data_IF_504047212015
#
_entry.id   IF_504047212015
#
_cell.length_a   1.000
_cell.length_b   1.000
_cell.length_c   1.000
_cell.angle_alpha   90.00
_cell.angle_beta   90.00
_cell.angle_gamma   90.00
#
_symmetry.space_group_name_H-M   'P 1'
#
loop_
_entity.id
_entity.type
_entity.pdbx_description
1 polymer ?
#
# COMPACT_ATOMS: atom_id res chain seq x y z
N UNK A 1 1.00 -13.24 47.22
CA UNK A 1 1.10 -12.33 47.64
C UNK A 1 0.62 -11.20 46.56
N UNK A 2 0.12 -9.73 46.99
CA UNK A 2 -0.32 -9.20 46.20
C UNK A 2 0.03 -7.20 47.06
N UNK A 3 0.37 -6.65 46.38
CA UNK A 3 0.91 -5.27 46.51
C UNK A 3 0.02 -4.72 48.38
N UNK A 4 -1.62 -5.18 47.97
CA UNK A 4 -2.22 -5.20 49.64
C UNK A 4 -1.61 -5.60 50.89
N UNK A 5 -1.06 -6.39 50.86
CA UNK A 5 -0.49 -7.64 51.98
C UNK A 5 0.89 -6.81 52.10
N UNK A 6 1.56 -6.08 51.46
CA UNK A 6 2.93 -5.22 51.38
C UNK A 6 2.78 -4.30 52.38
N UNK A 7 1.56 -3.22 51.84
CA UNK A 7 1.02 -2.20 52.32
C UNK A 7 0.72 -2.53 53.92
N UNK A 8 0.00 -3.48 54.02
CA UNK A 8 -0.51 -4.23 55.39
C UNK A 8 0.71 -4.36 56.59
N UNK A 9 1.42 -4.94 56.24
CA UNK A 9 2.41 -5.44 56.39
C UNK A 9 3.59 -4.36 57.21
N UNK A 10 3.81 -3.11 56.40
CA UNK A 10 4.38 -2.15 56.58
C UNK A 10 3.65 -0.52 57.27
N UNK A 11 2.28 -0.71 57.23
CA UNK A 11 1.59 -0.03 58.13
C UNK A 11 1.92 1.66 57.34
N UNK A 12 3.06 1.87 56.92
CA UNK A 12 3.47 3.27 57.05
C UNK A 12 4.12 4.16 55.69
N UNK A 13 2.95 5.06 54.81
CA UNK A 13 3.13 5.55 53.34
C UNK A 13 4.84 6.05 53.25
N UNK A 14 5.23 6.38 54.33
CA UNK A 14 7.01 7.25 54.13
C UNK A 14 7.71 5.84 54.04
N UNK A 15 7.25 5.09 54.55
CA UNK A 15 8.43 3.90 54.82
C UNK A 15 8.17 2.88 52.96
N UNK A 16 7.55 2.69 52.89
CA UNK A 16 6.53 2.33 50.92
C UNK A 16 7.20 3.19 49.96
N UNK A 17 7.41 4.51 50.46
CA UNK A 17 7.78 5.39 49.43
C UNK A 17 9.35 5.23 49.33
N UNK A 18 10.08 4.86 50.46
CA UNK A 18 11.16 4.61 50.65
C UNK A 18 11.73 3.36 50.01
N UNK A 19 11.11 2.38 50.14
CA UNK A 19 11.23 0.80 49.27
C UNK A 19 11.07 1.06 48.38
N UNK A 20 9.90 1.61 47.30
CA UNK A 20 10.10 1.76 45.97
C UNK A 20 11.51 2.10 45.44
N UNK A 21 11.67 3.75 46.04
CA UNK A 21 12.98 4.29 45.84
C UNK A 21 14.29 3.07 45.54
N UNK A 22 13.84 2.50 46.99
CA UNK A 22 15.22 1.02 46.92
C UNK A 22 15.47 0.18 45.55
N UNK A 23 13.90 -0.15 45.30
CA UNK A 23 13.67 -1.18 43.80
C UNK A 23 14.11 -0.55 42.50
N UNK A 24 13.86 0.99 42.86
CA UNK A 24 13.89 1.60 41.53
C UNK A 24 15.94 1.79 41.37
N UNK A 25 16.23 1.79 42.27
CA UNK A 25 17.94 1.88 42.77
C UNK A 25 18.49 1.12 42.53
N UNK A 26 17.76 -0.59 42.28
CA UNK A 26 18.16 -1.32 42.04
C UNK A 26 19.59 -2.22 43.73
N UNK A 27 18.78 -1.78 44.59
CA UNK A 27 19.73 -1.42 45.84
C UNK A 27 19.31 -3.36 46.57
N UNK A 28 17.71 -4.10 46.37
CA UNK A 28 18.19 -5.55 46.47
C UNK A 28 19.16 -6.30 45.54
N UNK A 29 19.85 -7.21 46.36
CA UNK A 29 21.51 -7.77 45.59
C UNK A 29 20.92 -8.98 45.80
N UNK A 30 20.40 -9.97 44.99
CA UNK A 30 20.03 -11.39 44.96
C UNK A 30 18.54 -12.14 45.75
N UNK A 31 18.09 -12.31 45.12
CA UNK A 31 17.15 -12.89 45.65
C UNK A 31 17.21 -14.74 45.90
N UNK A 32 17.13 -15.12 47.12
CA UNK A 32 16.65 -16.31 47.01
C UNK A 32 15.43 -17.14 47.56
N UNK A 33 14.66 -18.31 47.13
CA UNK A 33 13.10 -19.09 48.12
C UNK A 33 13.77 -20.24 48.20
N UNK A 34 13.56 -20.26 49.29
CA UNK A 34 13.43 -21.81 50.04
C UNK A 34 12.14 -22.18 50.51
N UNK A 35 11.77 -23.04 49.91
CA UNK A 35 10.94 -23.87 50.54
C UNK A 35 11.29 -24.59 51.92
N UNK A 36 10.32 -24.18 52.93
CA UNK A 36 9.98 -24.71 54.24
C UNK A 36 8.51 -25.37 53.96
N UNK A 37 8.71 -26.33 55.31
CA UNK A 37 7.07 -26.52 55.80
C UNK A 37 5.99 -26.09 55.63
N UNK A 38 6.09 -24.93 55.89
CA UNK A 38 4.70 -24.14 56.25
C UNK A 38 4.83 -22.98 55.37
N UNK A 39 5.53 -23.12 53.97
CA UNK A 39 5.35 -21.67 53.42
C UNK A 39 6.84 -21.44 52.69
N UNK A 40 6.71 -20.57 51.94
CA UNK A 40 8.45 -20.29 51.08
C UNK A 40 8.89 -19.08 51.57
N UNK A 41 10.37 -19.08 52.30
CA UNK A 41 11.12 -17.98 52.66
C UNK A 41 11.74 -17.52 51.42
N UNK A 42 12.11 -16.11 51.17
CA UNK A 42 12.59 -15.47 50.49
C UNK A 42 13.56 -14.56 51.10
N UNK A 43 14.79 -14.63 51.08
CA UNK A 43 15.70 -14.04 51.50
C UNK A 43 16.87 -13.07 50.59
N UNK A 44 17.07 -12.36 50.97
CA UNK A 44 18.10 -10.89 50.07
C UNK A 44 18.88 -10.25 51.22
N UNK A 45 19.84 -9.60 50.58
CA UNK A 45 20.76 -8.62 50.83
C UNK A 45 20.83 -6.99 50.48
N UNK A 46 20.14 -5.94 51.14
CA UNK A 46 19.66 -5.18 50.50
C UNK A 46 20.56 -3.82 51.00
N UNK A 47 21.03 -3.32 50.16
CA UNK A 47 21.93 -2.00 50.30
C UNK A 47 21.68 -0.72 50.88
N UNK A 48 21.53 -0.84 52.05
CA UNK A 48 21.59 0.17 52.62
C UNK A 48 22.14 1.92 52.96
N UNK A 49 22.03 2.50 53.39
CA UNK A 49 23.12 4.20 52.80
C UNK A 49 24.17 3.92 53.42
N UNK A 50 24.78 3.06 54.73
CA UNK A 50 25.91 2.86 54.91
C UNK A 50 26.38 1.09 54.81
N UNK A 51 25.55 0.32 54.99
CA UNK A 51 25.72 -1.15 55.30
C UNK A 51 24.68 -2.29 54.25
N UNK A 52 25.38 -2.87 54.07
CA UNK A 52 24.40 -4.27 53.77
C UNK A 52 23.66 -4.76 54.78
N UNK A 53 22.30 -5.07 54.42
CA UNK A 53 21.49 -5.42 55.19
C UNK A 53 20.60 -6.88 55.27
N UNK A 54 21.20 -7.95 55.69
CA UNK A 54 20.28 -9.21 55.40
C UNK A 54 18.98 -9.05 55.57
N UNK A 55 18.23 -9.69 55.15
CA UNK A 55 16.63 -9.47 55.03
C UNK A 55 15.74 -10.58 54.56
N UNK A 56 14.83 -10.84 55.36
CA UNK A 56 13.95 -12.09 54.82
C UNK A 56 12.36 -11.54 55.08
N UNK A 57 11.55 -12.06 54.10
CA UNK A 57 10.42 -12.42 54.47
C UNK A 57 9.44 -13.61 54.21
N UNK A 58 8.92 -14.44 54.36
CA UNK A 58 8.50 -15.81 54.78
C UNK A 58 6.75 -15.54 54.68
N UNK A 59 6.21 -16.12 53.28
CA UNK A 59 4.76 -16.29 53.40
C UNK A 59 4.00 -17.67 53.52
N UNK A 60 3.20 -17.52 54.35
CA UNK A 60 2.77 -18.82 54.57
C UNK A 60 1.06 -18.57 53.87
N UNK A 61 0.22 -19.61 54.08
CA UNK A 61 -1.08 -19.75 53.63
C UNK A 61 -1.94 -18.87 54.96
N UNK A 62 -1.72 -18.19 56.12
CA UNK A 62 -2.53 -17.38 57.10
C UNK A 62 -1.65 -16.19 57.20
N UNK A 63 -0.66 -16.12 56.93
CA UNK A 63 0.47 -14.36 56.88
C UNK A 63 1.36 -14.47 56.40
N UNK A 64 2.04 -13.29 56.57
CA UNK A 64 3.61 -12.55 55.79
C UNK A 64 4.03 -12.17 57.03
N UNK A 65 5.32 -13.25 57.66
CA UNK A 65 6.27 -12.35 58.85
C UNK A 65 7.71 -11.89 57.97
N UNK A 66 8.31 -11.54 58.04
CA UNK A 66 9.47 -10.69 57.75
C UNK A 66 10.97 -10.09 58.95
N UNK A 67 11.69 -10.29 58.66
CA UNK A 67 12.97 -9.63 59.61
C UNK A 67 14.21 -8.98 59.05
N UNK A 68 15.24 -8.51 59.54
CA UNK A 68 15.92 -7.36 59.27
C UNK A 68 17.20 -7.19 60.06
N UNK A 69 18.09 -6.84 59.73
CA UNK A 69 19.11 -6.99 60.42
C UNK A 69 19.36 -5.08 60.49
N UNK A 70 18.58 -4.33 60.01
CA UNK A 70 18.65 -2.67 60.07
C UNK A 70 18.36 -2.51 61.49
N UNK A 71 18.91 -1.57 62.00
CA UNK A 71 18.75 -0.87 63.09
C UNK A 71 17.32 0.02 63.25
N UNK A 72 16.65 0.03 62.42
CA UNK A 72 15.32 0.46 62.42
C UNK A 72 14.51 -0.89 63.01
N UNK A 73 15.02 -2.15 61.93
CA UNK A 73 14.09 -2.97 62.41
C UNK A 73 14.80 -3.54 64.09
N UNK A 74 15.53 -3.66 64.24
CA UNK A 74 16.00 -3.90 65.22
C UNK A 74 14.82 -3.14 66.39
N UNK A 75 14.93 -1.57 66.30
CA UNK A 75 14.58 -1.08 67.24
C UNK A 75 13.03 -1.27 67.39
N UNK A 76 12.43 -1.19 66.31
CA UNK A 76 10.65 -1.25 66.22
C UNK A 76 10.06 -2.75 66.00
N UNK A 77 10.41 -3.61 65.58
CA UNK A 77 10.31 -4.78 65.35
C UNK A 77 9.20 -4.74 64.27
N UNK A 78 8.82 -3.83 63.83
CA UNK A 78 7.77 -3.82 62.59
C UNK A 78 8.56 -3.61 61.15
N UNK A 79 7.69 -3.74 60.16
CA UNK A 79 8.63 -3.98 58.96
C UNK A 79 8.99 -3.01 58.45
N UNK A 80 10.51 -2.98 57.99
CA UNK A 80 11.16 -1.25 57.59
C UNK A 80 11.41 -1.77 56.09
N UNK A 81 11.79 -0.25 55.48
CA UNK A 81 11.92 -0.48 53.91
C UNK A 81 12.82 -1.49 52.83
N UNK A 82 13.62 -2.40 53.45
CA UNK A 82 14.06 -3.28 53.28
C UNK A 82 13.58 -4.36 53.09
N UNK A 83 13.14 -4.81 54.03
CA UNK A 83 11.57 -5.92 53.54
C UNK A 83 10.91 -5.81 52.41
N UNK A 84 9.87 -4.37 53.19
CA UNK A 84 9.50 -3.66 51.61
C UNK A 84 9.99 -4.23 50.51
N UNK A 85 11.02 -3.29 50.12
CA UNK A 85 11.96 -3.36 48.83
C UNK A 85 12.19 -5.23 48.32
N UNK A 86 12.41 -5.88 49.52
CA UNK A 86 12.07 -7.23 48.80
C UNK A 86 11.39 -7.61 48.43
N UNK A 87 10.02 -7.84 49.06
CA UNK A 87 9.09 -8.03 48.71
C UNK A 87 8.31 -7.63 47.36
N UNK A 88 8.92 -6.17 47.39
CA UNK A 88 8.13 -5.41 46.01
C UNK A 88 9.00 -6.10 44.80
N UNK A 89 10.52 -5.64 44.76
CA UNK A 89 11.22 -6.64 43.67
C UNK A 89 10.73 -8.25 43.59
N UNK A 90 10.61 -9.18 44.56
CA UNK A 90 10.12 -10.46 44.50
C UNK A 90 8.94 -10.45 43.23
N UNK A 91 8.06 -9.54 43.84
CA UNK A 91 6.66 -9.55 43.07
C UNK A 91 6.66 -9.29 41.53
N UNK A 92 8.18 -8.53 41.48
CA UNK A 92 8.18 -7.52 39.93
C UNK A 92 9.19 -9.15 39.36
N UNK A 93 9.44 -9.48 39.68
CA UNK A 93 10.75 -10.62 39.29
C UNK A 93 9.65 -11.97 39.01
N UNK A 94 8.64 -12.51 39.88
CA UNK A 94 7.55 -13.51 39.68
C UNK A 94 6.80 -12.81 38.59
N UNK A 95 6.73 -11.85 38.51
CA UNK A 95 5.16 -11.20 37.29
C UNK A 95 6.57 -11.51 36.00
N UNK A 96 7.47 -10.67 35.77
CA UNK A 96 8.30 -10.68 34.81
C UNK A 96 8.51 -12.05 34.28
N UNK A 97 8.98 -13.61 35.07
CA UNK A 97 9.10 -14.61 34.58
C UNK A 97 7.96 -15.63 34.54
N UNK A 98 6.65 -15.03 34.91
CA UNK A 98 5.46 -15.61 34.17
C UNK A 98 4.93 -14.98 32.98
N UNK A 99 5.35 -13.42 32.61
CA UNK A 99 4.94 -13.22 31.19
C UNK A 99 5.89 -13.68 30.81
N UNK A 100 7.50 -13.67 30.87
CA UNK A 100 8.06 -14.60 29.72
C UNK A 100 7.81 -16.20 29.70
N UNK A 101 7.38 -16.89 30.73
CA UNK A 101 6.77 -18.34 29.91
C UNK A 101 5.42 -18.07 29.29
N UNK A 102 4.62 -16.97 29.50
CA UNK A 102 3.51 -17.12 29.11
C UNK A 102 3.51 -16.56 27.06
N UNK A 103 4.91 -15.93 27.19
CA UNK A 103 5.39 -15.89 25.59
C UNK A 103 6.22 -16.98 25.34
N UNK A 104 6.72 -17.51 26.01
CA UNK A 104 7.69 -18.63 25.42
C UNK A 104 6.63 -19.60 25.43
N UNK A 105 5.29 -19.73 26.03
CA UNK A 105 4.11 -20.75 25.38
C UNK A 105 3.41 -20.05 24.28
N UNK A 106 3.51 -19.49 24.11
CA UNK A 106 2.62 -18.96 22.92
C UNK A 106 3.59 -19.20 21.47
N UNK A 107 4.88 -18.69 22.04
CA UNK A 107 5.88 -18.79 20.27
C UNK A 107 6.04 -20.41 20.27
N UNK A 108 6.21 -20.79 21.40
CA UNK A 108 6.12 -22.84 20.99
C UNK A 108 4.78 -22.77 19.95
N UNK A 109 3.96 -22.89 20.94
CA UNK A 109 2.28 -23.04 19.85
C UNK A 109 2.20 -22.87 18.72
N UNK A 110 2.37 -21.08 18.10
CA UNK A 110 2.52 -20.54 16.72
C UNK A 110 3.33 -21.50 16.12
N UNK A 111 4.54 -21.44 16.75
CA UNK A 111 5.88 -22.64 15.96
C UNK A 111 5.33 -23.83 15.58
N UNK A 112 4.70 -24.67 16.42
CA UNK A 112 4.12 -25.81 16.11
C UNK A 112 2.75 -25.87 15.51
N UNK A 113 2.00 -25.16 15.46
CA UNK A 113 0.75 -25.03 14.43
C UNK A 113 1.33 -24.32 12.87
N UNK A 114 2.31 -23.85 12.72
CA UNK A 114 3.07 -23.72 11.61
C UNK A 114 3.87 -24.35 11.39
N UNK A 115 4.34 -25.58 12.02
CA UNK A 115 4.67 -27.00 11.39
C UNK A 115 3.60 -27.68 11.31
N UNK A 116 2.56 -27.56 11.69
CA UNK A 116 1.87 -28.85 11.37
C UNK A 116 0.64 -28.15 10.07
N UNK A 117 0.98 -26.82 10.13
CA UNK A 117 0.11 -26.29 8.33
C UNK A 117 0.87 -26.49 7.17
N UNK A 118 2.60 -26.53 7.29
CA UNK A 118 3.68 -27.10 6.39
C UNK A 118 3.20 -28.54 6.24
N UNK A 119 3.27 -29.01 7.19
CA UNK A 119 2.95 -30.75 7.06
C UNK A 119 2.14 -30.78 6.40
N UNK A 120 0.81 -30.68 6.70
CA UNK A 120 -0.40 -30.63 5.79
C UNK A 120 -0.35 -30.31 4.90
N UNK A 121 0.51 -29.00 4.46
CA UNK A 121 0.60 -28.84 2.55
C UNK A 121 1.35 -29.46 2.27
N UNK A 122 2.29 -30.09 2.72
CA UNK A 122 3.21 -30.90 2.25
C UNK A 122 2.61 -32.68 2.01
N UNK A 123 1.87 -33.02 2.85
CA UNK A 123 0.89 -34.02 2.58
C UNK A 123 0.08 -33.88 1.07
N UNK A 124 -0.83 -33.14 1.68
CA UNK A 124 -1.52 -32.31 0.51
C UNK A 124 -0.55 -32.57 -0.73
N UNK A 125 0.07 -32.37 -0.95
CA UNK A 125 0.90 -32.12 -2.07
C UNK A 125 1.70 -33.66 -2.35
N UNK A 126 1.96 -34.73 -1.81
CA UNK A 126 2.39 -35.95 -1.51
C UNK A 126 1.23 -36.38 -2.32
N UNK A 127 -0.34 -36.20 -2.17
CA UNK A 127 -1.37 -36.86 -2.67
C UNK A 127 -1.27 -36.59 -3.71
N UNK A 128 -1.75 -34.83 -4.25
CA UNK A 128 -2.05 -34.76 -5.42
C UNK A 128 -0.83 -35.29 -6.36
N UNK A 129 0.51 -35.13 -6.22
CA UNK A 129 1.46 -36.19 -6.93
C UNK A 129 1.20 -37.39 -7.13
N UNK A 130 0.42 -38.50 -6.03
CA UNK A 130 -0.14 -39.82 -6.53
C UNK A 130 -1.50 -39.46 -7.19
N UNK A 131 -1.96 -38.60 -7.31
CA UNK A 131 -2.92 -38.51 -7.91
C UNK A 131 -2.76 -38.34 -9.29
N UNK A 132 -2.23 -37.48 -9.82
CA UNK A 132 -1.34 -37.14 -10.72
C UNK A 132 -0.57 -38.25 -12.02
N UNK A 133 -0.35 -38.91 -10.97
CA UNK A 133 0.38 -40.34 -11.80
C UNK A 133 -0.56 -41.42 -11.67
N UNK A 134 -1.89 -41.20 -11.62
CA UNK A 134 -2.97 -42.27 -11.36
C UNK A 134 -3.60 -41.45 -12.71
N UNK A 135 -3.22 -40.58 -13.01
CA UNK A 135 -4.64 -39.71 -14.00
C UNK A 135 -4.13 -40.84 -15.70
N UNK A 136 -5.67 -41.23 -16.45
CA UNK A 136 -4.85 -41.75 -17.73
C UNK A 136 -4.05 -40.64 -18.60
N UNK A 137 -3.12 -40.77 -19.15
CA UNK A 137 -2.73 -39.34 -20.14
C UNK A 137 -3.72 -38.98 -21.37
N UNK A 138 -5.04 -39.40 -21.35
CA UNK A 138 -6.18 -39.34 -22.55
C UNK A 138 -6.61 -38.13 -21.71
N UNK A 139 -6.77 -37.88 -20.75
CA UNK A 139 -7.90 -36.45 -20.53
C UNK A 139 -6.71 -35.10 -20.65
N UNK A 140 -5.60 -35.51 -21.41
CA UNK A 140 -5.07 -34.10 -21.93
C UNK A 140 -5.82 -33.75 -23.72
N UNK A 141 -6.56 -32.93 -23.33
CA UNK A 141 -7.53 -32.79 -25.05
C UNK A 141 -6.28 -31.63 -25.73
N UNK A 142 -5.45 -31.90 -25.42
CA UNK A 142 -4.35 -31.44 -26.03
C UNK A 142 -4.54 -29.46 -26.01
N UNK A 143 -5.44 -29.00 -25.60
CA UNK A 143 -5.74 -27.86 -25.53
C UNK A 143 -5.38 -27.01 -24.00
N UNK A 144 -4.37 -26.01 -24.19
CA UNK A 144 -3.91 -25.49 -23.30
C UNK A 144 -4.74 -24.65 -22.44
N UNK A 145 -4.61 -24.25 -21.13
CA UNK A 145 -5.29 -23.36 -20.57
C UNK A 145 -4.93 -22.03 -20.45
N UNK A 146 -6.24 -20.94 -20.49
CA UNK A 146 -5.75 -19.69 -20.83
C UNK A 146 -6.46 -19.54 -19.35
N UNK A 147 -5.73 -18.05 -19.45
CA UNK A 147 -5.97 -17.04 -18.72
C UNK A 147 -6.79 -16.08 -18.68
N UNK A 148 -7.74 -15.41 -18.10
CA UNK A 148 -8.75 -14.23 -18.96
C UNK A 148 -8.45 -13.21 -17.54
N UNK A 149 -7.77 -11.85 -17.87
CA UNK A 149 -7.60 -11.00 -16.93
C UNK A 149 -9.18 -10.36 -16.70
N UNK A 150 -10.02 -9.57 -15.43
CA UNK A 150 -11.13 -8.88 -15.83
C UNK A 150 -10.40 -7.89 -14.88
N UNK A 151 -10.89 -7.08 -15.51
CA UNK A 151 -10.76 -5.67 -14.45
C UNK A 151 -11.59 -4.93 -13.67
N UNK A 152 -11.91 -4.67 -13.37
CA UNK A 152 -12.98 -3.39 -12.97
C UNK A 152 -12.45 -2.11 -12.26
N UNK A 153 -13.02 -1.16 -12.43
CA UNK A 153 -12.78 0.44 -11.83
C UNK A 153 -12.89 0.44 -10.79
N UNK A 154 -12.87 0.38 -9.25
CA UNK A 154 -12.71 0.65 -8.13
C UNK A 154 -13.07 2.27 -8.04
N UNK A 155 -12.09 2.93 -8.16
CA UNK A 155 -12.01 4.74 -8.29
C UNK A 155 -10.78 4.99 -9.14
N UNK A 156 -10.81 6.45 -9.28
CA UNK A 156 -9.70 6.95 -10.09
C UNK A 156 -8.28 6.49 -9.25
N UNK A 157 -8.25 5.98 -8.73
CA UNK A 157 -6.35 5.20 -8.49
C UNK A 157 -6.36 3.89 -8.12
N UNK A 158 -7.47 3.02 -8.33
CA UNK A 158 -7.76 1.90 -7.75
C UNK A 158 -7.80 1.28 -9.32
N UNK A 159 -7.81 -0.24 -9.90
CA UNK A 159 -8.36 -1.14 -10.45
C UNK A 159 -8.01 -2.31 -9.95
N UNK A 160 -9.17 -3.00 -9.59
CA UNK A 160 -9.27 -4.79 -8.94
C UNK A 160 -8.97 -5.21 -10.36
N UNK A 161 -8.08 -6.72 -10.30
CA UNK A 161 -7.93 -7.56 -11.00
C UNK A 161 -8.03 -8.46 -10.37
N UNK A 162 -8.56 -9.06 -11.37
CA UNK A 162 -9.71 -10.57 -11.38
C UNK A 162 -9.38 -11.47 -12.56
N UNK A 163 -8.82 -13.16 -12.24
CA UNK A 163 -8.51 -14.25 -13.44
C UNK A 163 -9.42 -14.96 -13.39
N UNK A 164 -9.63 -15.72 -14.46
CA UNK A 164 -10.40 -16.50 -15.05
C UNK A 164 -9.54 -17.46 -15.55
N UNK A 165 -9.93 -19.00 -15.14
CA UNK A 165 -8.78 -20.34 -16.06
C UNK A 165 -10.07 -20.87 -16.70
N UNK A 166 -9.57 -21.20 -17.76
CA UNK A 166 -10.73 -21.99 -18.66
C UNK A 166 -9.43 -22.55 -20.00
N UNK A 167 -10.19 -23.59 -20.57
CA UNK A 167 -9.57 -24.06 -22.36
C UNK A 167 -10.47 -22.72 -23.08
N UNK A 168 -9.71 -22.69 -24.31
CA UNK A 168 -10.50 -21.98 -25.36
C UNK A 168 -11.60 -22.29 -25.90
N UNK A 169 -12.57 -21.68 -25.85
CA UNK A 169 -13.87 -21.49 -26.27
C UNK A 169 -15.02 -22.60 -25.01
N UNK A 170 -14.46 -22.88 -23.86
CA UNK A 170 -15.24 -23.54 -23.06
C UNK A 170 -14.73 -22.27 -21.64
N UNK A 171 -16.26 -22.95 -20.70
CA UNK A 171 -16.42 -22.04 -19.87
C UNK A 171 -15.31 -21.94 -18.91
N UNK A 172 -14.86 -20.57 -18.52
CA UNK A 172 -13.98 -19.97 -17.91
C UNK A 172 -14.42 -20.21 -16.40
N UNK A 173 -13.66 -20.07 -15.33
CA UNK A 173 -13.31 -20.63 -13.93
C UNK A 173 -12.89 -19.47 -13.26
N UNK A 174 -13.99 -18.55 -12.03
CA UNK A 174 -12.91 -17.78 -11.61
C UNK A 174 -11.91 -18.40 -10.45
N UNK A 175 -10.43 -18.26 -10.63
CA UNK A 175 -9.77 -18.01 -9.01
C UNK A 175 -9.75 -17.29 -8.15
N UNK A 176 -10.64 -17.73 -6.81
CA UNK A 176 -11.17 -17.49 -6.07
C UNK A 176 -10.17 -16.67 -5.27
N UNK A 177 -8.93 -17.10 -5.25
CA UNK A 177 -8.07 -16.54 -4.29
C UNK A 177 -6.12 -16.53 -5.47
N UNK A 178 -5.80 -15.56 -5.95
CA UNK A 178 -4.78 -15.35 -6.51
C UNK A 178 -3.39 -15.37 -6.22
N UNK A 179 -3.28 -15.51 -4.79
CA UNK A 179 -2.35 -15.88 -3.83
C UNK A 179 -2.11 -17.49 -3.68
N UNK A 180 -3.20 -18.26 -4.01
CA UNK A 180 -3.39 -19.82 -3.47
C UNK A 180 -3.04 -20.34 -5.10
N UNK A 181 -3.43 -19.47 -6.14
CA UNK A 181 -3.46 -20.11 -7.17
C UNK A 181 -2.00 -19.95 -7.68
N UNK A 182 -0.94 -18.97 -7.17
CA UNK A 182 0.19 -18.59 -7.45
C UNK A 182 1.42 -19.99 -6.64
N UNK A 183 0.75 -20.26 -5.56
CA UNK A 183 1.57 -20.94 -4.50
C UNK A 183 0.96 -23.10 -5.76
N UNK A 184 -0.01 -22.72 -6.28
CA UNK A 184 -0.48 -24.14 -6.92
C UNK A 184 0.30 -23.93 -8.13
N UNK A 185 1.12 -22.77 -8.85
CA UNK A 185 1.96 -23.17 -10.21
C UNK A 185 3.14 -23.09 -9.40
N UNK A 186 3.68 -22.37 -8.61
CA UNK A 186 5.02 -22.80 -7.90
C UNK A 186 5.26 -24.23 -7.64
N UNK A 187 3.97 -24.83 -7.59
CA UNK A 187 4.05 -26.21 -7.18
C UNK A 187 4.03 -27.55 -8.03
N UNK A 188 3.55 -26.63 -9.22
CA UNK A 188 2.66 -27.85 -10.13
C UNK A 188 1.49 -27.82 -9.93
N UNK A 189 0.70 -27.95 -8.35
CA UNK A 189 -0.43 -29.06 -8.19
C UNK A 189 -1.42 -28.64 -9.21
N UNK A 190 -2.51 -30.20 -8.52
CA UNK A 190 -3.01 -30.60 -9.46
C UNK A 190 -4.72 -29.72 -8.85
N UNK A 191 -5.51 -29.08 -9.40
CA UNK A 191 -6.58 -28.27 -8.66
C UNK A 191 -8.06 -28.58 -9.52
N UNK A 192 -9.41 -29.01 -8.94
CA UNK A 192 -10.25 -28.58 -9.60
C UNK A 192 -11.25 -27.50 -9.43
N UNK A 193 -11.35 -26.91 -10.28
CA UNK A 193 -12.22 -25.67 -10.49
C UNK A 193 -13.81 -25.57 -10.72
N UNK A 194 -14.05 -26.63 -10.82
CA UNK A 194 -15.57 -27.46 -11.06
C UNK A 194 -15.64 -28.49 -11.66
N UNK A 195 -16.70 -29.14 -11.90
CA UNK A 195 -16.71 -30.27 -12.92
C UNK A 195 -16.12 -30.45 -14.23
N UNK A 196 -16.16 -29.23 -14.66
CA UNK A 196 -15.64 -29.08 -16.25
C UNK A 196 -14.05 -28.78 -16.51
N UNK A 197 -13.38 -28.53 -15.54
CA UNK A 197 -11.94 -27.79 -15.51
C UNK A 197 -11.09 -28.22 -14.19
N UNK A 198 -10.41 -29.03 -14.79
CA UNK A 198 -9.14 -29.76 -13.32
C UNK A 198 -8.23 -29.94 -14.02
N UNK A 199 -7.07 -29.51 -13.75
CA UNK A 199 -5.86 -29.28 -14.50
C UNK A 199 -4.54 -29.46 -13.26
N UNK A 200 -3.16 -29.90 -13.32
CA UNK A 200 -1.86 -29.84 -12.77
C UNK A 200 -1.43 -27.97 -13.18
N UNK A 201 -1.30 -27.15 -12.31
CA UNK A 201 -0.56 -26.22 -12.85
C UNK A 201 0.48 -25.94 -13.10
N UNK A 202 1.01 -26.65 -13.66
CA UNK A 202 2.42 -26.99 -14.40
C UNK A 202 2.69 -25.83 -15.82
N UNK A 203 3.52 -24.83 -15.89
CA UNK A 203 3.73 -24.34 -16.55
C UNK A 203 3.35 -24.00 -18.25
N UNK A 204 3.36 -25.38 -18.72
CA UNK A 204 3.44 -26.04 -20.33
C UNK A 204 1.76 -26.31 -20.32
N UNK A 205 1.03 -26.78 -19.06
CA UNK A 205 -0.36 -26.46 -19.53
C UNK A 205 -1.06 -25.45 -19.76
N UNK A 206 -0.22 -23.72 -19.32
CA UNK A 206 -0.76 -22.64 -19.60
C UNK A 206 -0.12 -22.47 -21.42
N UNK A 207 -1.14 -21.59 -21.87
CA UNK A 207 -1.10 -20.86 -23.35
C UNK A 207 -0.22 -20.14 -23.46
N UNK A 208 1.01 -20.56 -23.89
CA UNK A 208 2.31 -19.35 -24.42
C UNK A 208 1.70 -18.03 -24.83
N UNK A 209 0.34 -17.94 -25.01
CA UNK A 209 0.12 -16.40 -24.89
C UNK A 209 -0.11 -15.43 -23.99
N UNK A 210 -0.15 -16.47 -22.85
CA UNK A 210 -0.92 -16.27 -21.30
C UNK A 210 0.37 -16.29 -20.33
N UNK A 211 1.37 -16.38 -20.77
CA UNK A 211 2.41 -17.02 -19.95
C UNK A 211 3.21 -15.21 -19.22
N UNK A 212 3.05 -14.13 -20.21
CA UNK A 212 3.86 -13.07 -19.46
C UNK A 212 2.29 -12.77 -19.07
N UNK A 213 1.28 -12.77 -18.82
CA UNK A 213 0.31 -12.21 -17.60
C UNK A 213 0.39 -13.42 -16.87
N UNK A 214 1.02 -15.05 -16.75
CA UNK A 214 0.66 -15.60 -15.43
C UNK A 214 2.17 -15.14 -14.96
N UNK A 215 3.38 -14.33 -15.19
CA UNK A 215 4.64 -13.87 -14.71
C UNK A 215 4.10 -13.00 -13.82
N UNK A 216 3.46 -12.03 -14.19
CA UNK A 216 3.25 -10.69 -13.96
C UNK A 216 2.11 -11.05 -12.37
N UNK A 217 0.91 -11.93 -12.73
CA UNK A 217 0.41 -12.46 -11.62
C UNK A 217 0.85 -12.82 -10.19
N UNK A 218 2.02 -13.52 -10.79
CA UNK A 218 3.05 -14.25 -9.84
C UNK A 218 3.50 -13.09 -9.11
N UNK A 219 4.54 -12.31 -9.98
CA UNK A 219 4.86 -10.89 -9.48
C UNK A 219 3.83 -10.16 -8.69
N UNK A 220 2.94 -9.84 -9.36
CA UNK A 220 2.04 -9.45 -8.10
C UNK A 220 2.20 -9.73 -6.53
N UNK A 221 1.53 -11.19 -6.76
CA UNK A 221 0.90 -11.75 -5.42
C UNK A 221 2.19 -12.03 -4.73
N UNK A 222 3.96 -12.02 -4.94
CA UNK A 222 5.18 -11.95 -4.51
C UNK A 222 5.12 -10.40 -3.91
N UNK A 223 4.96 -9.12 -4.52
CA UNK A 223 5.12 -8.12 -4.08
C UNK A 223 3.92 -7.46 -3.16
N UNK A 224 3.00 -8.29 -3.01
CA UNK A 224 1.66 -7.84 -2.01
C UNK A 224 2.09 -9.15 -0.87
N UNK A 225 1.20 -8.27 0.06
CA UNK A 225 0.61 -9.31 1.37
C UNK A 225 0.08 -9.84 1.02
N UNK A 226 0.13 -11.49 1.56
CA UNK A 226 -0.82 -12.66 1.31
C UNK A 226 -2.09 -12.13 1.64
N UNK A 227 -3.12 -12.27 1.04
CA UNK A 227 -4.53 -11.73 1.25
C UNK A 227 -5.39 -12.88 0.88
N UNK A 228 -6.53 -12.80 1.79
CA UNK A 228 -7.65 -13.93 1.40
C UNK A 228 -8.72 -12.91 0.63
N UNK A 229 -8.57 -12.44 -0.66
CA UNK A 229 -9.15 -11.85 -1.61
C UNK A 229 -9.11 -12.54 -2.90
N UNK A 230 -10.46 -12.33 -3.74
CA UNK A 230 -10.57 -12.69 -5.05
C UNK A 230 -9.93 -11.85 -6.10
N UNK A 231 -9.39 -10.58 -5.97
CA UNK A 231 -8.85 -9.77 -6.46
C UNK A 231 -7.70 -9.18 -6.06
N UNK A 232 -6.58 -8.54 -7.14
CA UNK A 232 -5.48 -7.72 -6.84
C UNK A 232 -5.66 -6.50 -6.97
N UNK A 233 -5.66 -5.33 -6.01
CA UNK A 233 -5.82 -4.19 -6.25
C UNK A 233 -4.26 -3.62 -6.93
N UNK A 234 -4.71 -2.94 -8.36
CA UNK A 234 -3.63 -2.20 -8.86
C UNK A 234 -3.83 -0.77 -8.76
N UNK A 235 -2.54 -0.26 -8.43
CA UNK A 235 -2.63 1.29 -7.88
C UNK A 235 -1.11 1.77 -8.92
N UNK A 236 -0.72 2.93 -9.22
CA UNK A 236 0.35 3.74 -9.58
C UNK A 236 0.78 2.64 -10.60
N UNK A 237 2.39 2.37 -10.60
CA UNK A 237 3.17 1.63 -11.21
C UNK A 237 2.36 -0.09 -11.74
N UNK A 238 2.12 -0.31 -10.72
CA UNK A 238 1.60 -2.04 -10.72
C UNK A 238 0.44 -1.52 -11.89
N UNK A 239 -0.72 -0.81 -11.96
CA UNK A 239 -1.64 -0.45 -12.85
C UNK A 239 -0.72 0.18 -14.12
N UNK A 240 0.16 0.95 -13.84
CA UNK A 240 0.71 0.71 -15.40
C UNK A 240 1.36 -0.21 -15.81
N UNK A 241 1.89 -1.05 -15.38
CA UNK A 241 2.53 -2.65 -15.86
C UNK A 241 1.34 -3.18 -15.86
N UNK A 242 0.63 -3.60 -15.26
CA UNK A 242 -0.52 -4.45 -16.23
C UNK A 242 -1.19 -4.21 -17.31
N UNK A 243 -1.55 -2.81 -17.64
CA UNK A 243 -2.38 -2.13 -18.74
C UNK A 243 -1.24 -1.99 -19.81
N UNK A 244 0.19 -1.80 -19.84
CA UNK A 244 0.74 -1.92 -20.75
C UNK A 244 0.73 -3.68 -21.65
N UNK A 245 0.96 -4.49 -20.23
CA UNK A 245 1.01 -6.23 -20.66
C UNK A 245 -0.23 -6.30 -21.55
N UNK A 246 -1.45 -5.83 -21.15
CA UNK A 246 -2.53 -6.34 -21.63
C UNK A 246 -2.75 -5.46 -22.90
N UNK A 247 -1.78 -4.28 -23.04
CA UNK A 247 -2.22 -3.50 -24.65
C UNK A 247 -2.01 -4.41 -25.83
N UNK A 248 -3.11 -3.88 -26.32
CA UNK A 248 -3.39 -4.99 -27.98
C UNK A 248 -4.22 -5.96 -27.55
N UNK A 249 -4.36 -6.58 -26.60
CA UNK A 249 -5.44 -7.84 -25.86
C UNK A 249 -6.93 -7.39 -25.98
N UNK A 250 -7.27 -9.00 -25.59
CA UNK A 250 -8.79 -8.81 -24.70
C UNK A 250 -8.61 -8.94 -23.51
N UNK A 251 -9.36 -8.36 -23.32
CA UNK A 251 -9.39 -8.29 -21.66
C UNK A 251 -11.38 -8.29 -20.98
N UNK A 252 -11.75 -9.15 -19.80
CA UNK A 252 -13.08 -8.57 -19.46
C UNK A 252 -12.88 -7.48 -18.62
N UNK A 253 -13.93 -6.69 -18.88
CA UNK A 253 -13.86 -5.35 -17.84
C UNK A 253 -15.80 -5.95 -16.97
N UNK A 254 -15.34 -5.48 -15.65
CA UNK A 254 -16.44 -5.63 -14.98
C UNK A 254 -16.92 -3.83 -14.58
N UNK A 255 -18.18 -4.19 -14.10
CA UNK A 255 -18.93 -3.04 -13.59
C UNK A 255 -19.78 -3.40 -12.53
N UNK A 256 -19.78 -2.66 -11.61
CA UNK A 256 -21.01 -2.90 -10.37
C UNK A 256 -22.45 -2.74 -10.76
N UNK A 257 -22.63 -4.49 -10.26
CA UNK A 257 -24.17 -4.90 -10.30
C UNK A 257 -23.85 -5.52 -12.28
N UNK A 258 -23.19 -5.37 -12.89
CA UNK A 258 -23.12 -6.06 -14.16
C UNK A 258 -22.48 -7.18 -14.77
N UNK A 259 -22.64 -8.23 -15.73
CA UNK A 259 -21.94 -9.68 -15.66
C UNK A 259 -20.47 -8.85 -16.70
N UNK A 260 -19.73 -9.27 -16.42
CA UNK A 260 -18.24 -8.86 -16.70
C UNK A 260 -18.56 -8.93 -18.53
N UNK A 261 -17.64 -7.98 -19.57
CA UNK A 261 -17.82 -7.94 -20.60
C UNK A 261 -16.47 -8.03 -21.03
N UNK A 262 -16.48 -8.65 -22.69
CA UNK A 262 -15.05 -8.85 -23.29
C UNK A 262 -14.86 -7.32 -23.78
N UNK A 263 -14.14 -6.49 -23.31
CA UNK A 263 -13.45 -5.24 -24.51
C UNK A 263 -11.94 -5.14 -24.72
N UNK A 264 -11.81 -4.84 -26.14
CA UNK A 264 -10.06 -4.42 -26.06
C UNK A 264 -9.91 -3.27 -25.43
N UNK A 265 -7.97 -3.88 -24.76
CA UNK A 265 -7.24 -2.39 -24.28
C UNK A 265 -6.60 -2.00 -25.56
N UNK A 266 -6.55 -0.87 -25.76
CA UNK A 266 -6.22 -0.01 -26.87
C UNK A 266 -5.60 1.09 -26.04
N UNK A 267 -4.44 1.68 -27.32
CA UNK A 267 -3.60 3.39 -26.70
C UNK A 267 -4.74 3.79 -27.94
N UNK A 268 -4.82 4.81 -27.10
CA UNK A 268 -5.79 6.32 -27.80
C UNK A 268 -5.19 7.58 -27.27
N UNK A 269 -6.12 8.45 -27.42
CA UNK A 269 -6.22 9.57 -26.45
C UNK A 269 -7.52 9.71 -25.59
N UNK A 270 -7.40 10.20 -24.81
CA UNK A 270 -8.02 10.21 -23.36
C UNK A 270 -8.66 11.78 -23.26
N UNK A 271 -9.78 12.44 -23.82
CA UNK A 271 -10.29 13.50 -23.28
C UNK A 271 -10.67 13.85 -22.43
N UNK A 272 -10.29 14.35 -21.29
CA UNK A 272 -11.35 14.84 -19.95
C UNK A 272 -12.40 16.02 -20.71
N UNK A 273 -13.10 15.87 -19.63
CA UNK A 273 -14.58 16.61 -19.61
C UNK A 273 -14.00 17.95 -18.46
N UNK A 274 -14.44 19.24 -19.24
CA UNK A 274 -13.70 19.96 -17.55
C UNK A 274 -14.84 21.29 -17.32
N UNK A 275 -15.45 21.44 -16.70
CA UNK A 275 -16.37 22.69 -16.21
C UNK A 275 -15.41 23.76 -15.38
N UNK A 276 -15.49 25.14 -16.21
CA UNK A 276 -14.77 25.95 -15.40
C UNK A 276 -15.92 27.60 -15.39
N UNK A 277 -16.05 27.15 -13.98
CA UNK A 277 -17.20 28.20 -13.73
C UNK A 277 -16.64 29.66 -12.17
N UNK A 278 -17.10 30.52 -12.81
CA UNK A 278 -16.88 31.67 -12.51
C UNK A 278 -17.22 31.69 -10.89
N UNK A 279 -16.41 32.08 -9.91
CA UNK A 279 -16.83 31.70 -8.39
C UNK A 279 -15.58 33.12 -7.52
N UNK A 280 -16.95 33.70 -7.08
CA UNK A 280 -16.01 35.45 -6.88
C UNK A 280 -15.26 36.19 -7.66
N UNK A 281 -13.67 36.34 -7.20
CA UNK A 281 -12.95 37.10 -8.25
C UNK A 281 -12.50 36.17 -8.97
N UNK A 282 -12.36 34.75 -8.56
CA UNK A 282 -11.54 33.68 -9.68
C UNK A 282 -12.82 32.83 -10.18
N UNK A 283 -12.20 31.29 -10.50
CA UNK A 283 -13.20 29.84 -11.05
C UNK A 283 -12.62 28.96 -10.32
N UNK A 284 -13.78 27.91 -10.38
CA UNK A 284 -13.69 26.59 -10.08
C UNK A 284 -13.76 25.76 -11.12
N UNK A 285 -12.31 25.13 -11.29
CA UNK A 285 -12.34 24.08 -12.30
C UNK A 285 -12.55 22.55 -11.85
N UNK A 286 -13.57 22.06 -12.29
CA UNK A 286 -14.32 21.03 -12.27
C UNK A 286 -13.85 19.74 -13.38
N UNK A 287 -12.73 18.78 -13.09
CA UNK A 287 -12.69 17.81 -14.08
C UNK A 287 -13.14 16.61 -14.04
N UNK A 288 -14.22 16.00 -15.26
CA UNK A 288 -15.05 14.83 -15.27
C UNK A 288 -14.21 13.91 -15.82
N UNK A 289 -13.96 12.93 -14.81
CA UNK A 289 -13.19 11.44 -15.24
C UNK A 289 -13.55 10.31 -14.78
N UNK A 290 -15.00 10.32 -14.35
CA UNK A 290 -15.47 9.01 -13.83
C UNK A 290 -15.21 8.06 -14.29
N UNK A 291 -14.94 7.88 -15.47
CA UNK A 291 -14.19 6.43 -16.08
C UNK A 291 -13.25 6.21 -16.41
N UNK A 292 -12.22 6.47 -15.77
CA UNK A 292 -10.86 6.95 -16.15
C UNK A 292 -10.25 6.59 -14.54
N UNK A 293 -9.15 5.56 -14.97
CA UNK A 293 -8.02 5.49 -13.42
C UNK A 293 -6.83 6.12 -13.89
N UNK A 294 -6.47 6.31 -13.06
CA UNK A 294 -4.57 6.55 -13.27
C UNK A 294 -3.56 6.30 -12.33
N UNK A 295 -2.75 5.78 -13.60
CA UNK A 295 -1.26 5.69 -12.75
C UNK A 295 -0.54 6.20 -12.68
N UNK A 296 1.26 6.19 -12.69
CA UNK A 296 1.92 6.82 -12.32
C UNK A 296 2.01 7.85 -13.43
N UNK A 297 2.65 6.69 -14.71
CA UNK A 297 2.88 7.50 -16.28
C UNK A 297 1.93 6.95 -17.06
N UNK A 298 0.66 7.00 -16.88
CA UNK A 298 -0.45 6.58 -17.47
C UNK A 298 -1.77 7.09 -16.84
N UNK A 299 -2.64 6.84 -17.73
CA UNK A 299 -4.12 7.18 -17.57
C UNK A 299 -5.07 5.89 -18.52
N UNK A 300 -6.25 5.49 -18.07
CA UNK A 300 -6.78 4.23 -18.31
C UNK A 300 -8.53 5.03 -18.42
N UNK A 301 -9.36 4.95 -19.55
CA UNK A 301 -10.92 5.09 -19.60
C UNK A 301 -11.27 3.86 -20.29
N UNK A 302 -12.29 3.63 -19.02
CA UNK A 302 -13.26 2.81 -19.19
C UNK A 302 -14.70 2.73 -20.16
N UNK A 303 -14.03 2.76 -21.35
CA UNK A 303 -15.75 3.07 -22.05
C UNK A 303 -16.34 1.57 -21.89
N UNK A 304 -17.74 1.41 -22.98
CA UNK A 304 -18.65 0.37 -22.76
C UNK A 304 -18.23 -0.82 -23.83
N UNK A 305 -16.74 -0.23 -24.69
CA UNK A 305 -16.78 -1.75 -25.51
C UNK A 305 -15.03 -1.57 -25.61
N UNK A 306 -14.12 -0.78 -25.08
CA UNK A 306 -13.00 -0.97 -24.88
C UNK A 306 -12.39 -0.08 -23.85
N UNK A 307 -11.15 -0.33 -23.67
CA UNK A 307 -10.31 0.49 -22.80
C UNK A 307 -9.09 1.13 -23.22
N UNK A 308 -9.57 2.07 -23.16
CA UNK A 308 -8.24 3.25 -23.67
C UNK A 308 -7.21 4.01 -22.94
N UNK A 309 -5.64 3.13 -23.42
CA UNK A 309 -4.66 3.64 -22.76
C UNK A 309 -3.96 4.77 -23.20
N UNK A 310 -4.19 5.88 -22.30
CA UNK A 310 -2.93 7.47 -22.94
C UNK A 310 -1.39 7.09 -22.13
N UNK A 311 -0.40 7.14 -22.99
CA UNK A 311 0.59 7.15 -21.93
C UNK A 311 1.62 7.99 -23.15
N UNK A 312 2.33 8.49 -22.53
CA UNK A 312 3.65 9.50 -23.06
C UNK A 312 3.48 10.34 -23.14
N UNK A 313 3.16 11.08 -23.99
CA UNK A 313 3.19 12.37 -24.50
C UNK A 313 1.63 12.44 -24.50
N UNK A 314 0.84 11.39 -24.52
CA UNK A 314 -0.76 11.81 -24.26
C UNK A 314 -1.11 11.77 -23.09
N UNK A 315 -0.63 11.01 -21.87
CA UNK A 315 -1.06 11.21 -20.96
C UNK A 315 -0.13 12.63 -20.06
N UNK A 316 1.23 12.86 -20.90
CA UNK A 316 1.63 14.07 -19.77
C UNK A 316 0.72 15.38 -20.30
N UNK A 317 0.27 15.33 -21.47
CA UNK A 317 -1.12 16.09 -21.75
C UNK A 317 -2.05 16.67 -20.97
N UNK A 318 -3.06 15.44 -20.33
CA UNK A 318 -3.81 15.51 -19.92
C UNK A 318 -3.66 15.30 -17.79
N UNK A 319 -2.46 14.45 -17.33
CA UNK A 319 -2.25 14.06 -16.04
C UNK A 319 -2.49 15.38 -14.89
N UNK A 320 -1.65 16.80 -15.45
CA UNK A 320 -1.95 17.92 -14.77
C UNK A 320 -4.02 17.87 -14.47
N UNK A 321 -4.60 18.08 -15.35
CA UNK A 321 -6.17 17.67 -14.98
C UNK A 321 -6.68 16.64 -14.49
N UNK A 322 -6.30 15.27 -14.76
CA UNK A 322 -6.49 13.98 -14.03
C UNK A 322 -5.99 14.10 -12.57
N UNK A 323 -5.32 14.44 -11.88
CA UNK A 323 -4.32 14.84 -11.20
C UNK A 323 -4.99 15.25 -10.13
N UNK A 324 -5.32 17.16 -10.83
CA UNK A 324 -6.50 17.53 -10.02
C UNK A 324 -7.55 16.76 -9.50
N UNK A 325 -8.34 15.95 -10.51
CA UNK A 325 -9.43 15.42 -10.09
C UNK A 325 -9.40 14.72 -9.11
N UNK A 326 -8.55 13.29 -9.41
CA UNK A 326 -8.02 12.62 -7.86
C UNK A 326 -7.77 13.53 -6.45
N UNK A 327 -7.41 14.33 -6.81
CA UNK A 327 -6.72 15.26 -5.85
C UNK A 327 -8.11 16.51 -4.68
N UNK A 328 -8.77 16.85 -5.12
CA UNK A 328 -9.62 17.49 -5.96
C UNK A 328 -10.94 17.14 -6.43
N UNK A 329 -11.63 16.62 -5.31
CA UNK A 329 -13.00 15.87 -6.48
C UNK A 329 -14.20 17.07 -6.39
N UNK A 330 -14.46 17.57 -5.42
CA UNK A 330 -14.96 18.95 -5.38
C UNK A 330 -14.63 20.05 -6.42
N UNK A 331 -13.61 19.93 -6.82
CA UNK A 331 -13.01 21.12 -8.21
C UNK A 331 -11.92 21.70 -7.26
N UNK A 332 -11.02 22.73 -8.16
CA UNK A 332 -10.06 23.51 -7.66
C UNK A 332 -10.56 24.90 -7.52
N UNK A 333 -10.88 25.56 -7.05
CA UNK A 333 -10.83 27.58 -6.76
C UNK A 333 -9.30 27.75 -7.43
N UNK A 334 -9.43 28.53 -8.43
CA UNK A 334 -8.47 28.81 -9.34
C UNK A 334 -8.36 30.41 -9.24
N UNK A 335 -7.54 31.09 -8.30
CA UNK A 335 -7.41 32.73 -8.00
C UNK A 335 -7.31 33.81 -9.78
N UNK A 336 -8.28 34.69 -9.53
CA UNK A 336 -8.18 35.59 -10.88
C UNK A 336 -6.92 35.17 -11.54
N UNK A 337 -5.91 35.61 -11.42
CA UNK A 337 -4.43 35.99 -11.52
C UNK A 337 -4.02 34.68 -12.19
N UNK A 338 -4.61 33.33 -11.94
CA UNK A 338 -4.09 32.25 -12.26
C UNK A 338 -5.00 31.30 -13.60
N UNK A 339 -6.33 32.00 -14.02
CA UNK A 339 -7.22 31.69 -14.79
C UNK A 339 -6.86 31.53 -16.32
N UNK A 340 -6.01 32.75 -16.74
CA UNK A 340 -5.42 32.59 -17.82
C UNK A 340 -4.14 31.29 -18.15
N UNK A 341 -2.87 31.50 -16.76
CA UNK A 341 -2.27 30.15 -16.99
C UNK A 341 -2.91 28.69 -17.20
N UNK A 342 -4.05 28.78 -16.23
CA UNK A 342 -4.69 27.38 -16.36
C UNK A 342 -5.29 27.81 -17.78
N UNK A 343 -6.31 27.98 -18.27
CA UNK A 343 -6.48 27.96 -19.86
C UNK A 343 -5.72 27.67 -20.72
N UNK A 344 -4.56 28.42 -20.71
CA UNK A 344 -3.86 28.16 -21.86
C UNK A 344 -2.53 27.10 -21.71
N UNK A 345 -2.10 26.93 -20.57
CA UNK A 345 -0.64 26.27 -19.93
C UNK A 345 -1.17 24.21 -19.79
N UNK A 346 -2.76 24.69 -19.22
CA UNK A 346 -3.07 22.97 -18.46
C UNK A 346 -4.67 22.71 -19.68
N UNK A 347 -5.78 23.73 -19.81
CA UNK A 347 -7.00 23.47 -20.40
C UNK A 347 -6.55 23.24 -21.58
N UNK A 348 -6.03 23.77 -22.98
CA UNK A 348 -5.80 23.94 -24.04
C UNK A 348 -5.00 22.75 -24.87
N UNK A 349 -3.62 22.67 -23.89
CA UNK A 349 -2.70 21.65 -24.37
C UNK A 349 -3.32 20.03 -24.11
N UNK A 350 -4.57 20.12 -22.76
CA UNK A 350 -4.90 18.55 -22.76
C UNK A 350 -5.99 18.16 -23.78
N UNK A 351 -6.43 19.29 -24.91
CA UNK A 351 -7.56 19.37 -25.79
C UNK A 351 -8.82 18.96 -25.17
N UNK A 352 -9.34 19.12 -23.82
CA UNK A 352 -10.22 18.76 -22.61
C UNK A 352 -11.26 19.60 -23.56
N UNK A 353 -12.33 18.69 -23.29
CA UNK A 353 -13.97 18.88 -23.70
C UNK A 353 -14.06 20.12 -22.44
N UNK A 354 -14.52 21.26 -22.95
CA UNK A 354 -15.26 22.31 -22.04
C UNK A 354 -16.41 21.80 -22.23
N UNK A 355 -17.41 22.09 -21.04
CA UNK A 355 -18.67 22.04 -20.96
C UNK A 355 -19.38 22.40 -20.21
N UNK A 356 -18.33 23.16 -19.37
CA UNK A 356 -19.31 25.01 -19.18
C UNK A 356 -17.77 25.95 -18.98
N UNK A 357 -18.51 27.07 -19.33
CA UNK A 357 -17.34 28.19 -19.21
C UNK A 357 -16.72 28.40 -20.21
N UNK A 358 -17.47 27.94 -21.27
CA UNK A 358 -16.56 27.60 -22.48
C UNK A 358 -16.24 29.25 -23.10
N UNK A 359 -17.01 30.43 -23.17
CA UNK A 359 -16.62 31.69 -23.06
C UNK A 359 -15.31 32.07 -22.26
N UNK A 360 -15.57 31.74 -21.29
CA UNK A 360 -13.80 31.94 -20.45
C UNK A 360 -13.12 31.55 -20.64
N UNK A 361 -12.45 30.07 -21.05
CA UNK A 361 -11.75 29.16 -21.46
C UNK A 361 -11.30 29.80 -23.03
N UNK A 362 -12.13 30.26 -23.77
CA UNK A 362 -12.05 30.73 -24.72
C UNK A 362 -11.15 32.40 -24.74
N UNK A 363 -11.48 33.41 -23.65
CA UNK A 363 -11.31 34.59 -23.53
C UNK A 363 -9.37 34.16 -23.03
N UNK A 364 -9.51 33.28 -22.84
CA UNK A 364 -7.94 33.01 -21.93
C UNK A 364 -7.08 31.83 -22.71
N UNK A 365 -7.56 31.24 -23.76
CA UNK A 365 -6.73 30.35 -24.44
C UNK A 365 -6.15 30.94 -25.64
N UNK A 366 -4.87 31.21 -25.99
CA UNK A 366 -4.43 31.48 -26.80
C UNK A 366 -4.84 31.06 -28.18
N UNK A 367 -4.38 31.75 -29.29
CA UNK A 367 -4.70 31.40 -30.67
C UNK A 367 -3.56 30.25 -31.33
N UNK A 368 -4.17 29.09 -31.93
CA UNK A 368 -3.20 28.36 -32.43
C UNK A 368 -1.52 29.25 -33.15
N UNK A 369 -0.70 28.83 -32.65
CA UNK A 369 0.54 29.46 -33.68
C UNK A 369 1.47 28.56 -33.81
N UNK A 370 2.07 28.96 -35.29
CA UNK A 370 2.88 28.01 -36.00
C UNK A 370 4.11 29.15 -36.14
N UNK A 371 5.34 28.32 -35.76
CA UNK A 371 6.29 29.05 -36.02
C UNK A 371 7.33 28.33 -36.96
N UNK A 372 8.03 30.13 -37.95
CA UNK A 372 9.04 29.86 -38.70
C UNK A 372 10.21 30.29 -38.54
N UNK A 373 10.85 29.63 -38.96
CA UNK A 373 12.67 29.91 -38.36
C UNK A 373 12.98 30.20 -40.08
N UNK A 374 13.76 31.71 -40.41
CA UNK A 374 14.52 31.66 -41.27
C UNK A 374 16.15 31.58 -41.16
N UNK A 375 16.48 31.20 -41.83
CA UNK A 375 18.13 30.46 -41.62
C UNK A 375 19.38 31.24 -42.62
N UNK A 376 19.83 32.47 -42.38
CA UNK A 376 20.27 33.02 -43.61
C UNK A 376 21.97 33.22 -43.02
N UNK A 377 22.72 33.39 -43.95
CA UNK A 377 24.40 33.49 -43.53
C UNK A 377 24.40 34.96 -43.15
N UNK A 378 25.23 35.20 -42.38
CA UNK A 378 25.82 36.41 -41.62
C UNK A 378 27.09 36.55 -42.23
N UNK A 379 27.86 37.72 -41.76
CA UNK A 379 29.07 37.86 -42.10
C UNK A 379 29.78 37.10 -40.82
N UNK A 380 30.79 36.78 -41.34
CA UNK A 380 31.99 35.87 -40.17
C UNK A 380 31.38 34.21 -40.68
N UNK A 381 30.51 33.86 -41.60
CA UNK A 381 29.86 32.67 -41.12
C UNK A 381 28.83 32.47 -40.21
N UNK A 382 28.74 33.16 -39.57
CA UNK A 382 27.75 33.13 -38.47
C UNK A 382 26.11 32.90 -39.08
N UNK A 383 25.45 31.79 -38.62
CA UNK A 383 24.24 31.94 -39.03
C UNK A 383 23.20 32.77 -38.63
N UNK A 384 22.35 33.81 -38.89
CA UNK A 384 21.65 34.34 -38.08
C UNK A 384 20.06 33.47 -38.31
N UNK A 385 19.53 33.48 -37.27
CA UNK A 385 18.04 32.96 -37.34
C UNK A 385 17.19 34.08 -36.95
N UNK A 386 15.84 34.15 -37.89
CA UNK A 386 15.11 34.92 -37.46
C UNK A 386 13.46 34.60 -37.58
N UNK A 387 13.37 33.98 -36.12
CA UNK A 387 11.74 33.58 -35.85
C UNK A 387 10.84 34.48 -36.52
N UNK A 388 9.66 33.92 -36.64
CA UNK A 388 8.28 34.19 -36.91
C UNK A 388 7.59 34.01 -36.29
N UNK A 389 6.08 34.40 -35.89
CA UNK A 389 5.27 33.76 -34.93
C UNK A 389 3.75 34.12 -36.06
N UNK A 390 2.95 32.83 -36.70
CA UNK A 390 2.43 33.19 -37.32
C UNK A 390 0.66 32.59 -36.19
N UNK A 391 0.06 33.66 -35.91
CA UNK A 391 -1.43 33.31 -35.51
C UNK A 391 -2.65 33.74 -36.70
N UNK A 392 -2.91 32.73 -37.29
CA UNK A 392 -3.85 32.62 -38.07
C UNK A 392 -2.97 33.52 -39.51
N UNK A 393 -3.59 34.58 -40.13
CA UNK A 393 -2.76 35.74 -41.04
C UNK A 393 -2.30 36.57 -40.33
N UNK A 394 -1.93 36.63 -39.00
CA UNK A 394 -0.98 37.73 -38.41
C UNK A 394 0.16 36.87 -38.18
N UNK A 395 1.27 37.82 -38.60
CA UNK A 395 2.20 37.64 -38.30
C UNK A 395 2.99 38.70 -37.26
N UNK A 396 3.36 38.55 -36.21
CA UNK A 396 4.66 38.48 -35.19
C UNK A 396 6.19 38.27 -34.56
N UNK A 397 6.85 39.23 -34.36
CA UNK A 397 8.36 39.01 -34.28
C UNK A 397 8.31 38.90 -32.85
N UNK A 398 9.73 38.26 -32.18
CA UNK A 398 9.99 38.59 -30.82
C UNK A 398 9.98 39.83 -30.39
N UNK A 399 9.75 39.96 -28.99
CA UNK A 399 9.63 41.38 -28.99
C UNK A 399 8.58 42.70 -29.35
N UNK A 400 7.48 42.22 -30.28
CA UNK A 400 6.74 42.87 -30.74
C UNK A 400 5.67 42.99 -29.72
N UNK A 401 4.64 43.86 -29.78
CA UNK A 401 3.62 44.25 -29.09
C UNK A 401 2.57 44.41 -29.98
N UNK A 402 1.89 42.76 -29.75
CA UNK A 402 0.65 42.46 -30.51
C UNK A 402 -0.43 42.37 -29.83
N UNK A 403 -0.92 43.55 -28.79
CA UNK A 403 -1.95 43.40 -28.24
C UNK A 403 -3.44 42.89 -28.16
N UNK A 404 -3.93 43.06 -29.61
CA UNK A 404 -5.33 42.67 -30.64
C UNK A 404 -4.82 40.49 -30.48
N UNK A 405 -3.79 40.04 -30.40
CA UNK A 405 -3.70 38.55 -30.59
C UNK A 405 -3.36 38.48 -29.42
N UNK A 406 -4.10 36.89 -29.06
CA UNK A 406 -3.99 36.23 -27.93
C UNK A 406 -2.59 35.40 -28.07
N UNK A 407 -1.51 35.89 -27.89
CA UNK A 407 -0.21 35.32 -28.25
C UNK A 407 0.11 34.19 -26.98
N UNK A 408 0.53 32.97 -27.67
CA UNK A 408 1.06 32.03 -26.67
C UNK A 408 2.42 32.03 -26.42
N UNK A 409 3.16 33.33 -25.49
CA UNK A 409 4.10 33.92 -24.97
C UNK A 409 5.11 32.80 -24.17
N UNK A 410 3.98 31.88 -24.13
CA UNK A 410 4.60 30.59 -23.15
C UNK A 410 5.72 29.88 -24.22
N UNK A 411 5.16 29.49 -25.30
CA UNK A 411 5.35 28.43 -26.55
C UNK A 411 6.33 29.19 -27.28
N UNK A 412 6.08 30.74 -28.20
CA UNK A 412 7.48 31.12 -28.42
C UNK A 412 8.26 31.36 -27.90
N UNK A 413 8.44 31.90 -26.06
CA UNK A 413 9.43 31.95 -25.15
C UNK A 413 10.44 29.97 -25.30
N UNK A 414 9.50 28.97 -25.25
CA UNK A 414 9.86 27.97 -25.61
C UNK A 414 10.79 27.67 -26.71
N UNK A 415 10.37 28.22 -27.72
CA UNK A 415 11.20 27.53 -29.17
C UNK A 415 12.57 28.54 -29.03
N UNK A 416 12.22 30.30 -28.86
CA UNK A 416 13.18 31.33 -28.71
C UNK A 416 14.36 30.44 -28.17
N UNK A 417 13.90 29.86 -26.53
CA UNK A 417 15.11 29.05 -25.71
C UNK A 417 15.71 27.80 -26.38
N UNK A 418 15.30 27.54 -27.40
CA UNK A 418 16.13 26.58 -28.06
C UNK A 418 17.10 26.81 -29.29
N UNK A 419 16.94 27.77 -30.18
CA UNK A 419 17.31 28.96 -30.98
C UNK A 419 18.68 29.40 -30.52
#
# INVERSE_FOLDING_TARGET
>A
MRMEDVYQLVGNPTTMKKAFDYVQDGRVITIHAENESDGVRYTARVRGRYDLYQTWYKETDTQIVGGCTCPAFERTRTACKHIAALMIENMARQEYEREARQRQQEYEKRRREEQARENEAFINRMIQLGEKARMPAEQTDGRRIRLYPVLERADMQCVELEFKVGREGARAYIVRNPWDFAQRVANGDYFAYGKGLAFAHDREMIDERDLPLLDHALLLTQAMPRQNAQTIPLTGALLDQTMRLLLGDMAEMKREGETPIRVRVSRGEITPAVALEKKGDGARLRVRAQSVALGSVGAYEFLPSEIVCAFDADFRRIAALLKSAAERPDGLVIPKKQIAPVCSQIIAPARATVVRGRELVQKHTPMEMTARFYIDCGEENALLCRPEWLYGAARVHPGEDAPHIRRDTFRENQLLSRV
#
